data_IF_157016580240
#
_entry.id   IF_157016580240
#
_cell.length_a   1.000
_cell.length_b   1.000
_cell.length_c   1.000
_cell.angle_alpha   90.00
_cell.angle_beta   90.00
_cell.angle_gamma   90.00
#
_symmetry.space_group_name_H-M   'P 1'
#
loop_
_entity.id
_entity.type
_entity.pdbx_description
1 polymer ?
#
# COMPACT_ATOMS: atom_id res chain seq x y z
N UNK A 1 -13.64 14.27 -16.70
CA UNK A 1 -12.49 14.04 -16.49
C UNK A 1 -12.23 13.13 -17.39
N UNK A 2 -11.35 13.54 -18.29
CA UNK A 2 -10.47 12.58 -19.24
C UNK A 2 -8.53 13.16 -18.97
N UNK A 3 -8.50 12.71 -18.05
CA UNK A 3 -6.58 12.87 -17.57
C UNK A 3 -6.15 11.36 -17.88
N UNK A 4 -6.41 11.08 -19.25
CA UNK A 4 -6.02 9.79 -19.75
C UNK A 4 -4.39 9.82 -20.23
N UNK A 5 -3.59 8.90 -19.47
CA UNK A 5 -1.95 9.00 -19.94
C UNK A 5 -2.43 8.11 -21.07
N UNK A 6 -2.10 9.23 -22.39
CA UNK A 6 -1.64 8.23 -23.59
C UNK A 6 -0.34 7.68 -23.81
N UNK A 7 -0.32 6.52 -24.55
CA UNK A 7 1.03 5.95 -24.96
C UNK A 7 1.08 6.40 -26.24
N UNK A 8 2.25 7.10 -26.57
CA UNK A 8 2.38 7.51 -28.04
C UNK A 8 3.88 6.20 -28.56
N UNK A 9 4.03 5.97 -29.66
CA UNK A 9 5.01 4.86 -30.36
C UNK A 9 6.14 5.71 -29.72
N UNK A 10 6.73 6.90 -29.35
CA UNK A 10 7.48 7.48 -29.28
C UNK A 10 7.84 7.52 -27.84
N UNK A 11 7.02 6.92 -26.99
CA UNK A 11 7.03 6.62 -25.25
C UNK A 11 5.66 7.08 -24.41
N UNK A 12 5.60 7.16 -23.31
CA UNK A 12 5.33 7.40 -22.13
C UNK A 12 4.56 8.65 -22.21
N UNK A 13 4.06 9.91 -22.23
CA UNK A 13 3.45 10.96 -22.07
C UNK A 13 2.70 11.54 -20.80
N UNK A 14 3.16 11.14 -19.66
CA UNK A 14 2.22 11.58 -18.06
C UNK A 14 1.77 12.94 -18.41
N UNK A 15 0.47 13.74 -18.99
CA UNK A 15 -0.07 14.58 -18.73
C UNK A 15 0.67 15.04 -17.33
N UNK A 16 1.73 15.34 -16.74
CA UNK A 16 2.04 16.01 -15.14
C UNK A 16 1.17 17.29 -14.80
N UNK A 17 1.38 17.99 -15.87
CA UNK A 17 0.74 19.49 -15.70
C UNK A 17 -1.17 19.80 -15.60
N UNK A 18 -1.66 18.53 -16.03
CA UNK A 18 -2.53 18.59 -15.52
C UNK A 18 -3.09 17.66 -13.89
N UNK A 19 -2.18 16.88 -13.63
CA UNK A 19 -2.16 16.98 -12.71
C UNK A 19 -1.94 17.44 -11.60
N UNK A 20 -0.73 18.28 -11.95
CA UNK A 20 -0.41 19.45 -11.02
C UNK A 20 -1.64 20.35 -10.53
N UNK A 21 -2.15 20.90 -12.20
CA UNK A 21 -3.49 21.26 -11.99
C UNK A 21 -4.23 20.89 -11.05
N UNK A 22 -4.88 20.35 -11.05
CA UNK A 22 -5.64 19.61 -10.30
C UNK A 22 -5.74 19.56 -8.51
N UNK A 23 -4.71 19.27 -8.37
CA UNK A 23 -4.16 19.03 -7.47
C UNK A 23 -3.97 20.28 -6.84
N UNK A 24 -3.27 21.44 -7.50
CA UNK A 24 -3.35 22.97 -7.05
C UNK A 24 -4.65 23.31 -6.91
N UNK A 25 -5.52 23.13 -7.66
CA UNK A 25 -6.90 23.54 -7.14
C UNK A 25 -7.91 23.19 -5.94
N UNK A 26 -7.45 21.95 -6.00
CA UNK A 26 -8.03 20.79 -4.89
C UNK A 26 -7.50 21.68 -3.36
N UNK A 27 -6.21 21.87 -3.62
CA UNK A 27 -5.04 22.57 -2.16
C UNK A 27 -5.73 23.71 -1.97
N UNK A 28 -6.06 24.78 -3.59
CA UNK A 28 -7.08 25.97 -2.96
C UNK A 28 -8.06 25.81 -2.46
N UNK A 29 -8.89 25.23 -2.65
CA UNK A 29 -10.27 24.80 -2.47
C UNK A 29 -10.46 24.36 -0.74
N UNK A 30 -9.49 23.35 -0.49
CA UNK A 30 -9.43 23.42 1.01
C UNK A 30 -8.84 24.03 2.11
N UNK A 31 -7.94 25.42 1.23
CA UNK A 31 -7.54 26.84 2.09
C UNK A 31 -8.51 27.46 2.24
N UNK A 32 -9.47 27.63 1.09
CA UNK A 32 -10.61 28.47 1.17
C UNK A 32 -11.47 28.33 2.32
N UNK A 33 -12.36 27.04 2.17
CA UNK A 33 -12.58 26.23 3.01
C UNK A 33 -12.03 26.37 4.68
N UNK A 34 -10.84 26.06 4.89
CA UNK A 34 -10.73 26.25 6.84
C UNK A 34 -10.33 27.22 6.58
N UNK A 35 -10.04 28.48 5.85
CA UNK A 35 -10.16 30.21 6.04
C UNK A 35 -11.55 30.67 6.51
N UNK A 36 -12.53 29.94 5.84
CA UNK A 36 -13.72 30.14 5.86
C UNK A 36 -14.85 29.92 7.48
N UNK A 37 -14.33 28.48 7.60
CA UNK A 37 -14.35 28.29 8.84
C UNK A 37 -13.36 29.09 9.66
N UNK A 38 -12.52 29.42 9.72
CA UNK A 38 -11.55 30.10 10.80
C UNK A 38 -12.47 31.34 10.59
N UNK A 39 -12.45 32.17 9.83
CA UNK A 39 -13.22 33.58 9.91
C UNK A 39 -14.67 33.93 9.82
N UNK A 40 -15.45 32.63 9.49
CA UNK A 40 -16.86 33.04 9.55
C UNK A 40 -17.58 32.46 10.88
N UNK A 41 -16.65 31.58 11.75
CA UNK A 41 -17.41 30.94 12.83
C UNK A 41 -17.28 32.12 13.82
N UNK A 42 -18.30 31.30 14.84
CA UNK A 42 -17.99 32.48 15.96
C UNK A 42 -16.95 32.07 17.24
N UNK A 43 -16.30 32.75 17.73
CA UNK A 43 -15.21 32.67 18.36
C UNK A 43 -14.77 31.73 19.73
N UNK A 44 -16.21 30.79 19.82
CA UNK A 44 -15.72 29.74 20.68
C UNK A 44 -15.60 28.56 19.32
N UNK A 45 -16.57 28.75 18.60
CA UNK A 45 -16.39 27.08 17.41
C UNK A 45 -15.42 27.49 16.10
N UNK A 46 -14.63 28.79 16.60
CA UNK A 46 -13.49 28.97 15.66
C UNK A 46 -12.03 27.84 16.69
N UNK A 47 -12.29 28.21 18.31
CA UNK A 47 -10.97 27.79 18.91
C UNK A 47 -11.70 26.13 18.74
N UNK A 48 -12.84 25.69 18.90
CA UNK A 48 -12.77 24.42 18.60
C UNK A 48 -12.88 23.50 17.44
N UNK A 49 -12.49 24.47 16.73
CA UNK A 49 -12.55 24.17 14.88
C UNK A 49 -10.81 24.18 14.93
N UNK A 50 -10.43 25.10 15.69
CA UNK A 50 -8.59 24.67 15.67
C UNK A 50 -7.87 23.96 16.21
N UNK A 51 -8.80 23.65 17.87
CA UNK A 51 -8.45 22.30 18.24
C UNK A 51 -8.32 21.32 18.11
N UNK A 52 -9.77 20.62 16.80
CA UNK A 52 -9.71 19.43 16.03
C UNK A 52 -9.05 19.25 15.09
N UNK A 53 -8.68 20.23 14.74
CA UNK A 53 -7.92 20.33 13.26
C UNK A 53 -6.13 20.23 14.02
N UNK A 54 -5.70 20.33 15.07
CA UNK A 54 -4.69 20.14 15.66
C UNK A 54 -4.43 18.51 16.46
N UNK A 55 -5.44 18.72 16.80
CA UNK A 55 -5.23 17.15 17.52
C UNK A 55 -5.61 16.04 16.40
N UNK A 56 -6.84 15.96 15.27
CA UNK A 56 -7.15 14.87 14.73
C UNK A 56 -6.24 14.39 13.95
N UNK A 57 -6.21 13.51 13.36
CA UNK A 57 -5.41 12.37 12.43
C UNK A 57 -5.55 13.72 10.56
N UNK A 58 -6.78 13.59 10.29
CA UNK A 58 -7.16 14.35 9.12
C UNK A 58 -7.18 15.51 9.24
N UNK A 59 -7.39 16.25 10.53
CA UNK A 59 -7.39 17.57 10.64
C UNK A 59 -5.46 17.65 10.26
N UNK A 60 -4.47 17.00 11.29
CA UNK A 60 -3.20 17.75 10.97
C UNK A 60 -3.02 17.43 9.47
N UNK A 61 -4.09 16.57 8.54
CA UNK A 61 -3.51 16.55 6.66
C UNK A 61 -3.63 17.97 5.82
N UNK A 62 -5.11 18.77 6.68
CA UNK A 62 -5.53 20.07 6.57
C UNK A 62 -4.70 21.18 6.66
N UNK A 63 -3.96 20.86 7.88
CA UNK A 63 -2.70 21.68 8.48
C UNK A 63 -1.33 22.08 7.63
N UNK A 64 -0.96 20.39 7.25
CA UNK A 64 -0.01 19.91 6.38
C UNK A 64 0.56 20.12 5.24
N UNK A 65 -1.10 20.43 4.31
CA UNK A 65 -1.31 21.21 3.03
C UNK A 65 -1.56 22.68 2.97
N UNK A 66 -1.45 23.15 4.42
CA UNK A 66 -1.67 24.47 4.34
C UNK A 66 -0.05 25.21 3.68
N UNK A 67 1.06 24.19 3.75
CA UNK A 67 2.70 24.45 3.60
C UNK A 67 2.39 24.66 1.83
N UNK A 68 1.69 23.78 1.15
CA UNK A 68 1.69 23.12 -0.18
C UNK A 68 0.91 24.55 -0.98
N UNK A 69 -0.23 25.61 0.10
CA UNK A 69 -0.62 26.69 -0.35
C UNK A 69 0.44 27.68 -0.36
N UNK A 70 0.96 27.53 0.70
CA UNK A 70 1.66 29.27 1.05
C UNK A 70 2.46 29.03 -0.14
N UNK A 71 3.28 28.14 -0.54
CA UNK A 71 4.17 27.91 -1.68
C UNK A 71 3.70 28.15 -2.99
N UNK A 72 3.91 28.98 -4.21
CA UNK A 72 3.06 29.64 -5.24
C UNK A 72 2.85 28.44 -5.81
N UNK A 73 1.79 27.51 -6.00
CA UNK A 73 1.41 26.51 -6.60
C UNK A 73 1.26 26.22 -7.84
N UNK A 74 1.89 27.08 -8.69
CA UNK A 74 2.86 26.97 -10.11
C UNK A 74 3.73 26.63 -10.61
N UNK A 75 4.31 25.36 -9.72
CA UNK A 75 5.20 24.62 -9.96
C UNK A 75 4.91 23.27 -9.60
N UNK A 76 5.41 22.90 -10.87
CA UNK A 76 4.71 20.94 -11.19
C UNK A 76 6.53 20.52 -10.12
N UNK A 77 6.61 20.52 -9.03
CA UNK A 77 7.75 20.37 -8.13
C UNK A 77 6.85 20.05 -6.71
N UNK A 78 6.10 19.89 -6.29
CA UNK A 78 5.60 19.51 -5.17
C UNK A 78 4.86 18.04 -5.11
N UNK A 79 4.52 17.31 -5.75
CA UNK A 79 4.64 16.25 -6.21
C UNK A 79 5.44 15.35 -6.99
N UNK A 80 5.18 14.15 -6.60
CA UNK A 80 5.88 13.23 -7.56
C UNK A 80 5.00 12.12 -8.25
N UNK A 81 5.17 12.20 -9.42
CA UNK A 81 4.91 11.25 -10.33
C UNK A 81 5.11 9.43 -9.77
N UNK A 82 4.77 8.76 -9.26
CA UNK A 82 4.81 7.51 -8.60
C UNK A 82 5.10 6.84 -10.56
N UNK A 83 5.94 6.73 -10.82
CA UNK A 83 6.04 5.82 -11.90
C UNK A 83 6.59 3.91 -12.00
N UNK A 84 6.56 3.72 -10.53
CA UNK A 84 7.05 2.46 -10.04
C UNK A 84 5.28 2.25 -9.97
N UNK A 85 4.16 2.61 -9.80
CA UNK A 85 2.44 2.22 -9.69
C UNK A 85 1.84 3.10 -10.88
N UNK A 86 2.49 2.35 -11.97
CA UNK A 86 1.98 2.79 -13.60
C UNK A 86 1.22 1.30 -13.46
N UNK A 87 0.13 1.84 -13.40
CA UNK A 87 -1.25 0.60 -13.97
C UNK A 87 -2.12 0.50 -15.07
N UNK A 88 -1.82 -0.26 -15.74
CA UNK A 88 -3.18 -0.60 -16.88
C UNK A 88 -4.22 -0.90 -16.18
N UNK A 89 -5.27 -0.40 -16.92
CA UNK A 89 -6.69 0.07 -16.14
C UNK A 89 -7.44 -0.78 -17.11
N UNK A 90 -8.76 -0.93 -17.39
CA UNK A 90 -9.59 -1.45 -18.03
C UNK A 90 -10.37 -0.33 -19.36
N UNK A 91 -10.00 -0.91 -20.36
CA UNK A 91 -10.07 -0.11 -21.61
C UNK A 91 -8.94 0.03 -22.33
N UNK A 92 -8.68 0.39 -23.84
CA UNK A 92 -7.79 0.52 -24.95
C UNK A 92 -6.68 1.50 -24.08
N UNK A 93 -5.27 1.15 -23.74
CA UNK A 93 -4.10 2.17 -23.74
C UNK A 93 -4.96 3.33 -22.45
N UNK A 94 -5.61 2.43 -21.34
CA UNK A 94 -5.48 2.99 -19.95
C UNK A 94 -4.55 2.78 -19.01
N UNK A 95 -3.23 4.27 -18.87
CA UNK A 95 -2.80 4.16 -17.70
C UNK A 95 -3.48 4.65 -17.00
N UNK A 96 -3.08 4.82 -15.44
CA UNK A 96 -3.07 5.33 -14.14
C UNK A 96 -1.60 5.80 -13.42
N UNK A 97 -1.53 6.95 -13.36
CA UNK A 97 -0.47 7.07 -12.39
C UNK A 97 -0.94 7.30 -11.27
N UNK A 98 -0.07 7.34 -9.96
CA UNK A 98 -0.52 7.34 -8.50
C UNK A 98 0.10 8.62 -8.10
N UNK A 99 -0.27 9.76 -7.86
CA UNK A 99 0.55 11.20 -7.79
C UNK A 99 0.75 11.31 -6.09
N UNK A 100 2.28 10.86 -5.55
CA UNK A 100 2.54 11.11 -3.94
C UNK A 100 3.07 12.75 -3.77
N UNK A 101 2.68 12.65 -2.46
CA UNK A 101 3.57 13.67 -1.76
C UNK A 101 4.89 13.88 -2.06
N UNK A 102 5.92 14.75 -2.25
CA UNK A 102 7.38 14.56 -2.58
C UNK A 102 8.30 14.61 -0.41
N UNK A 103 9.15 13.72 -0.34
CA UNK A 103 9.44 14.14 1.08
C UNK A 103 9.65 15.72 1.57
N UNK A 104 9.62 15.95 2.87
CA UNK A 104 9.66 17.61 2.83
C UNK A 104 11.37 17.84 2.59
N UNK A 105 12.37 16.85 2.54
CA UNK A 105 13.94 17.21 2.34
C UNK A 105 13.65 17.94 0.54
N UNK A 106 13.10 17.06 -0.10
CA UNK A 106 12.73 17.55 -1.48
C UNK A 106 12.41 18.54 -2.46
N UNK A 107 11.22 18.97 -1.03
CA UNK A 107 10.50 20.15 -1.27
C UNK A 107 11.49 21.51 -2.12
N UNK A 108 11.21 22.27 -2.76
CA UNK A 108 12.22 23.67 -3.12
C UNK A 108 12.38 24.39 -2.16
N UNK A 109 14.00 24.85 -1.82
CA UNK A 109 14.65 25.67 -0.76
C UNK A 109 13.59 26.44 -0.03
N UNK A 110 12.40 27.65 -0.71
CA UNK A 110 11.91 28.53 -0.82
C UNK A 110 10.35 27.88 0.09
N UNK A 111 10.02 26.44 0.18
CA UNK A 111 9.01 26.32 0.62
C UNK A 111 9.16 26.15 1.59
N UNK A 112 10.55 25.56 2.32
CA UNK A 112 11.16 25.14 3.06
C UNK A 112 11.44 26.26 4.12
N UNK A 113 11.76 27.69 4.09
CA UNK A 113 12.01 28.55 4.17
C UNK A 113 11.20 28.92 5.57
N UNK A 114 11.35 29.23 7.35
CA UNK A 114 10.27 29.45 7.76
C UNK A 114 10.69 31.20 7.68
N UNK A 115 9.85 32.35 7.83
CA UNK A 115 9.74 32.94 7.68
C UNK A 115 9.76 33.99 9.00
N UNK A 116 9.64 34.80 9.91
CA UNK A 116 10.50 35.35 10.52
C UNK A 116 9.17 35.77 11.98
N UNK A 117 8.00 35.69 11.21
CA UNK A 117 6.58 35.01 11.75
C UNK A 117 5.73 33.60 11.91
N UNK A 118 6.21 32.88 11.06
CA UNK A 118 5.66 31.98 10.60
C UNK A 118 5.69 30.88 11.21
N UNK A 119 4.35 30.31 12.09
CA UNK A 119 4.32 29.03 13.08
C UNK A 119 4.95 28.04 11.56
N UNK A 120 5.73 27.04 12.64
CA UNK A 120 6.61 26.03 12.36
C UNK A 120 5.50 25.25 11.69
N UNK A 121 4.47 25.04 12.55
CA UNK A 121 3.43 24.14 12.45
C UNK A 121 2.88 23.38 11.27
N UNK A 122 2.85 24.33 10.28
CA UNK A 122 2.19 23.89 8.81
C UNK A 122 3.56 22.80 8.36
N UNK A 123 4.75 23.43 8.66
CA UNK A 123 6.08 22.10 8.38
C UNK A 123 6.27 20.69 9.08
N UNK A 124 5.98 20.47 10.61
CA UNK A 124 5.88 19.82 11.18
C UNK A 124 4.21 18.74 10.57
N UNK A 125 3.47 19.30 10.16
CA UNK A 125 2.76 18.56 10.20
C UNK A 125 2.55 18.02 8.61
N UNK A 126 2.97 18.98 7.99
CA UNK A 126 3.68 18.25 6.07
C UNK A 126 4.26 16.67 6.53
N UNK A 127 5.58 17.18 7.33
CA UNK A 127 6.50 16.08 7.54
C UNK A 127 5.59 14.36 8.24
N UNK A 128 5.28 14.78 9.28
CA UNK A 128 4.15 13.60 9.90
C UNK A 128 3.12 13.17 9.40
N UNK A 129 2.64 13.85 8.36
CA UNK A 129 1.18 13.41 7.68
C UNK A 129 0.66 13.38 6.69
N UNK A 130 1.83 13.94 5.50
CA UNK A 130 1.55 14.58 3.97
C UNK A 130 2.67 14.03 3.59
N UNK A 131 3.62 13.92 3.64
CA UNK A 131 5.03 13.61 2.85
C UNK A 131 5.06 12.51 2.40
N UNK A 132 5.39 11.95 1.14
CA UNK A 132 5.30 10.74 1.43
C UNK A 132 3.88 9.76 0.92
N UNK A 133 2.85 10.11 1.21
CA UNK A 133 1.27 10.08 0.97
C UNK A 133 0.49 10.09 -0.35
N UNK A 134 -0.04 9.50 -0.77
CA UNK A 134 -0.77 9.71 -2.09
C UNK A 134 -1.53 10.67 -2.05
N UNK A 135 -1.63 11.33 -3.17
CA UNK A 135 -2.62 12.93 -3.42
C UNK A 135 -3.83 12.45 -2.55
N UNK A 136 -4.39 11.89 -3.56
CA UNK A 136 -6.18 11.00 -3.45
C UNK A 136 -5.94 11.11 -1.74
N UNK A 137 -5.13 10.25 -1.33
CA UNK A 137 -5.83 9.97 -0.25
C UNK A 137 -5.66 10.89 0.87
N UNK A 138 -4.73 11.80 0.96
CA UNK A 138 -5.18 12.80 1.60
C UNK A 138 -6.19 14.10 1.29
N UNK A 139 -6.32 14.14 -0.03
CA UNK A 139 -7.59 14.92 0.09
C UNK A 139 -8.63 13.83 0.41
N UNK A 140 -9.27 12.92 0.37
CA UNK A 140 -9.72 11.92 1.54
C UNK A 140 -10.32 12.05 2.96
N UNK A 141 -8.59 12.31 2.92
CA UNK A 141 -8.58 12.85 4.97
C UNK A 141 -9.07 13.84 4.89
N UNK A 142 -8.66 14.66 4.07
CA UNK A 142 -9.09 16.42 4.14
C UNK A 142 -10.89 16.53 4.15
N UNK A 143 -11.27 15.60 2.97
CA UNK A 143 -13.00 16.10 2.72
C UNK A 143 -13.63 15.14 4.29
N UNK A 144 -12.88 13.76 3.94
CA UNK A 144 -13.68 12.84 5.64
C UNK A 144 -13.53 14.12 7.25
N UNK A 145 -12.27 15.23 6.92
CA UNK A 145 -12.57 15.75 8.25
C UNK A 145 -13.30 16.84 8.08
N UNK A 146 -13.32 17.78 6.87
CA UNK A 146 -14.33 18.71 6.57
C UNK A 146 -15.94 17.88 6.88
N UNK A 147 -16.38 16.65 6.78
CA UNK A 147 -17.93 16.52 6.62
C UNK A 147 -17.65 15.91 7.80
N UNK A 148 -16.82 15.74 9.14
CA UNK A 148 -17.08 15.50 10.25
C UNK A 148 -17.30 16.66 10.85
N UNK A 149 -16.79 18.04 10.57
CA UNK A 149 -16.96 19.22 11.04
C UNK A 149 -17.83 19.49 10.52
N UNK A 150 -18.50 19.63 9.33
CA UNK A 150 -19.83 20.21 9.01
C UNK A 150 -20.52 19.13 7.80
N UNK A 151 -21.27 18.32 8.36
CA UNK A 151 -21.81 17.75 6.82
C UNK A 151 -22.67 18.14 5.72
N UNK A 152 -23.07 19.38 6.23
CA UNK A 152 -23.81 19.85 5.09
C UNK A 152 -22.75 20.33 3.99
N UNK A 153 -21.07 20.38 4.07
CA UNK A 153 -20.56 20.51 3.34
C UNK A 153 -20.09 19.57 2.10
N UNK A 154 -20.92 18.12 2.20
CA UNK A 154 -21.33 17.09 1.37
C UNK A 154 -22.85 16.99 0.84
N UNK A 155 -22.93 16.89 -0.13
CA UNK A 155 -23.74 16.24 -0.95
C UNK A 155 -24.28 14.89 -0.75
N UNK A 156 -25.51 14.64 0.25
CA UNK A 156 -25.85 13.36 0.18
C UNK A 156 -26.69 13.02 -1.00
N UNK A 157 -26.48 11.25 -1.43
CA UNK A 157 -27.67 10.46 -1.81
C UNK A 157 -29.00 10.16 -0.97
N UNK A 158 -30.10 9.74 -1.71
CA UNK A 158 -31.02 8.66 -0.67
C UNK A 158 -30.46 7.69 0.08
N UNK A 159 -29.28 6.75 -0.14
CA UNK A 159 -28.73 5.83 1.01
C UNK A 159 -28.06 6.89 2.17
N UNK A 160 -28.20 8.45 2.10
CA UNK A 160 -27.03 8.74 2.82
C UNK A 160 -25.94 8.69 2.62
N UNK A 161 -25.35 8.34 1.43
CA UNK A 161 -23.65 8.60 1.44
C UNK A 161 -23.45 9.63 0.50
N UNK A 162 -22.17 9.92 -0.11
CA UNK A 162 -21.59 11.40 -0.19
C UNK A 162 -21.93 10.65 -1.96
N UNK A 163 -22.48 12.03 -2.59
CA UNK A 163 -22.76 11.91 -4.20
C UNK A 163 -21.50 11.80 -4.40
N UNK A 164 -21.26 11.45 -5.51
CA UNK A 164 -20.58 11.29 -6.29
C UNK A 164 -19.28 10.18 -5.71
N UNK A 165 -19.39 9.17 -4.94
CA UNK A 165 -18.79 7.82 -4.10
C UNK A 165 -19.56 6.92 -3.77
N UNK A 166 -18.63 5.66 -4.18
CA UNK A 166 -17.54 5.83 -3.82
C UNK A 166 -16.96 5.71 -5.82
N UNK A 167 -15.69 6.32 -5.95
CA UNK A 167 -15.15 6.93 -7.14
C UNK A 167 -15.00 5.59 -8.26
N UNK A 168 -15.37 5.99 -9.23
CA UNK A 168 -15.02 4.48 -10.52
C UNK A 168 -14.20 3.96 -10.19
N UNK A 169 -13.74 3.02 -10.08
CA UNK A 169 -12.78 1.52 -10.07
C UNK A 169 -12.19 1.82 -11.62
N UNK A 170 -11.00 1.96 -11.21
CA UNK A 170 -9.87 1.75 -11.94
C UNK A 170 -9.18 0.49 -12.76
N UNK A 171 -9.18 -0.17 -11.78
CA UNK A 171 -8.43 -1.56 -11.78
C UNK A 171 -8.63 -2.16 -10.56
N UNK A 172 -8.59 -3.69 -10.83
CA UNK A 172 -9.43 -4.30 -9.60
C UNK A 172 -7.83 -5.20 -8.94
N UNK A 173 -6.53 -5.22 -9.47
CA UNK A 173 -5.45 -5.95 -8.64
C UNK A 173 -4.36 -5.14 -7.40
N UNK A 174 -4.90 -3.82 -7.29
CA UNK A 174 -4.02 -3.33 -6.65
C UNK A 174 -5.35 -2.63 -6.04
N UNK A 175 -4.69 -1.42 -4.71
CA UNK A 175 -5.12 -0.55 -3.59
C UNK A 175 -5.86 0.55 -4.57
N UNK A 176 -7.05 1.21 -4.32
CA UNK A 176 -7.38 2.18 -4.72
C UNK A 176 -8.06 3.04 -3.61
N UNK A 177 -8.05 3.96 -3.28
CA UNK A 177 -8.92 5.26 -2.07
C UNK A 177 -9.77 5.40 -2.92
N UNK A 178 -11.12 4.83 -2.60
CA UNK A 178 -12.43 5.02 -3.81
C UNK A 178 -13.07 6.55 -2.88
N UNK A 179 -12.78 6.18 -1.40
CA UNK A 179 -14.15 6.84 -0.43
C UNK A 179 -13.44 7.22 0.56
N UNK A 180 -14.29 8.26 0.81
CA UNK A 180 -13.43 9.24 2.31
C UNK A 180 -13.00 8.66 3.26
N UNK A 181 -14.55 7.82 3.59
CA UNK A 181 -14.37 6.55 4.84
C UNK A 181 -13.87 5.67 4.48
N UNK A 182 -13.19 5.17 2.75
CA UNK A 182 -12.93 4.02 3.07
C UNK A 182 -11.33 3.61 3.86
N UNK A 183 -10.90 2.66 3.53
CA UNK A 183 -9.20 2.00 4.36
C UNK A 183 -8.01 2.75 3.63
N UNK A 184 -7.34 2.88 3.93
CA UNK A 184 -5.97 3.68 3.49
C UNK A 184 -5.62 2.23 3.04
N UNK A 185 -4.13 2.98 2.20
CA UNK A 185 -3.40 1.97 1.63
C UNK A 185 -2.83 0.37 2.67
N UNK A 186 -2.00 1.05 3.93
CA UNK A 186 -1.61 0.17 5.19
C UNK A 186 -3.13 -0.88 5.93
N UNK A 187 -4.27 0.19 5.61
CA UNK A 187 -4.95 -1.06 6.55
C UNK A 187 -5.46 -1.90 5.72
N UNK A 188 -6.03 -1.56 4.51
CA UNK A 188 -6.52 -2.20 3.30
C UNK A 188 -5.54 -3.63 3.09
N UNK A 189 -4.19 -3.23 2.92
CA UNK A 189 -3.25 -4.20 2.83
C UNK A 189 -3.22 -5.33 4.16
N UNK A 190 -3.13 -4.71 5.30
CA UNK A 190 -3.61 -5.40 6.33
C UNK A 190 -4.52 -6.57 6.67
N UNK A 191 -5.87 -5.98 6.39
CA UNK A 191 -7.11 -6.52 6.19
C UNK A 191 -7.25 -7.37 4.87
N UNK A 192 -6.73 -7.27 3.88
CA UNK A 192 -6.29 -8.46 2.58
C UNK A 192 -5.40 -9.46 3.21
N UNK A 193 -4.30 -9.19 3.87
CA UNK A 193 -2.99 -9.97 3.96
C UNK A 193 -3.57 -11.05 5.13
N UNK A 194 -4.94 -10.46 5.99
CA UNK A 194 -4.81 -11.01 7.00
C UNK A 194 -5.97 -12.15 6.68
N UNK A 195 -6.94 -11.65 5.39
CA UNK A 195 -8.12 -12.72 4.41
C UNK A 195 -6.79 -13.91 3.69
N UNK A 196 -5.66 -13.63 3.23
CA UNK A 196 -5.54 -14.34 2.19
C UNK A 196 -4.34 -15.04 3.04
N UNK A 197 -4.08 -15.10 3.95
CA UNK A 197 -3.34 -15.87 5.01
C UNK A 197 -4.09 -17.27 5.29
N UNK A 198 -5.69 -16.98 5.83
CA UNK A 198 -6.31 -18.10 5.71
C UNK A 198 -6.71 -18.38 4.32
N UNK A 199 -6.93 -18.20 2.99
CA UNK A 199 -7.05 -18.99 2.28
C UNK A 199 -5.87 -20.13 1.74
N UNK A 200 -6.16 -21.32 1.18
CA UNK A 200 -5.87 -22.31 0.81
C UNK A 200 -4.82 -22.16 0.19
N UNK A 201 -3.63 -22.80 0.63
CA UNK A 201 -2.72 -22.74 -0.45
C UNK A 201 -3.00 -23.43 -1.53
N UNK A 202 -2.08 -23.13 -2.94
CA UNK A 202 -2.90 -23.39 -4.12
C UNK A 202 -1.65 -24.69 -4.76
N UNK A 203 -2.28 -25.84 -5.47
CA UNK A 203 -2.01 -26.77 -6.09
C UNK A 203 -2.37 -28.03 -5.24
N UNK A 204 -1.62 -29.23 -5.90
CA UNK A 204 -1.64 -30.52 -5.28
C UNK A 204 -0.67 -30.82 -3.99
N UNK A 205 0.59 -30.35 -4.10
CA UNK A 205 1.40 -30.64 -3.28
C UNK A 205 2.32 -29.57 -3.64
N UNK A 206 2.57 -28.95 -2.06
CA UNK A 206 4.05 -27.97 -1.61
C UNK A 206 4.91 -28.64 -1.47
N UNK A 207 6.27 -28.16 -1.89
CA UNK A 207 7.70 -29.18 -1.02
C UNK A 207 8.65 -28.24 -1.03
N UNK A 208 8.90 -28.28 0.18
CA UNK A 208 9.99 -27.78 0.50
C UNK A 208 11.52 -27.73 0.29
N UNK A 209 11.97 -26.60 -0.45
CA UNK A 209 13.34 -27.04 -0.62
C UNK A 209 14.44 -26.06 0.16
N UNK A 210 14.44 -24.98 0.41
CA UNK A 210 15.12 -24.35 1.78
C UNK A 210 14.89 -23.25 2.31
N UNK A 211 15.62 -23.44 3.51
CA UNK A 211 15.07 -23.01 4.79
C UNK A 211 15.99 -21.49 4.56
N UNK A 212 15.34 -20.00 5.07
CA UNK A 212 15.86 -18.59 5.43
C UNK A 212 15.64 -18.22 6.65
N UNK A 213 16.78 -17.78 7.21
CA UNK A 213 16.44 -17.37 8.51
C UNK A 213 15.57 -15.70 8.02
N UNK A 214 14.67 -15.27 9.09
CA UNK A 214 14.16 -13.93 8.98
C UNK A 214 13.18 -13.43 10.09
N UNK A 215 14.15 -12.49 11.18
CA UNK A 215 14.17 -12.07 12.70
C UNK A 215 14.23 -13.43 13.32
N UNK A 216 13.14 -13.43 13.92
CA UNK A 216 12.58 -14.67 14.86
C UNK A 216 11.87 -15.99 14.15
N UNK A 217 11.28 -15.83 12.79
CA UNK A 217 10.78 -16.96 11.90
C UNK A 217 12.09 -17.66 11.10
N UNK A 218 11.27 -18.69 10.41
CA UNK A 218 11.85 -19.32 9.83
C UNK A 218 10.97 -18.88 8.20
N UNK A 219 11.42 -18.63 6.90
CA UNK A 219 10.50 -18.46 5.65
C UNK A 219 11.09 -19.85 4.92
N UNK A 220 10.47 -20.72 4.27
CA UNK A 220 10.81 -21.63 3.50
C UNK A 220 10.63 -21.64 2.05
N UNK A 221 11.32 -21.81 1.45
CA UNK A 221 11.06 -22.11 -0.03
C UNK A 221 10.96 -23.04 -1.06
N UNK A 222 9.92 -23.17 -1.67
CA UNK A 222 9.44 -24.40 -1.76
C UNK A 222 9.18 -24.08 -3.64
N UNK A 223 8.20 -25.54 -4.32
CA UNK A 223 7.62 -25.82 -5.11
C UNK A 223 6.18 -26.19 -5.12
N UNK A 224 5.63 -25.37 -5.63
CA UNK A 224 3.84 -25.74 -5.40
C UNK A 224 3.68 -26.61 -6.91
N UNK A 225 3.53 -27.80 -7.11
CA UNK A 225 2.57 -28.86 -8.19
C UNK A 225 1.78 -28.42 -8.82
N UNK A 226 1.29 -27.84 -9.54
CA UNK A 226 0.20 -27.67 -10.72
C UNK A 226 -0.56 -28.65 -11.03
N UNK A 227 0.46 -29.57 -11.38
CA UNK A 227 0.39 -31.22 -12.77
C UNK A 227 0.92 -30.76 -13.10
N UNK A 228 1.20 -29.48 -14.55
CA UNK A 228 1.79 -29.56 -15.57
C UNK A 228 2.79 -28.23 -15.54
N UNK A 229 2.85 -27.40 -14.56
CA UNK A 229 3.73 -26.67 -14.06
C UNK A 229 4.17 -26.90 -12.88
N UNK A 230 5.39 -26.27 -12.25
CA UNK A 230 5.74 -25.55 -10.90
C UNK A 230 5.75 -24.17 -10.68
N UNK A 231 5.27 -23.90 -9.39
CA UNK A 231 5.49 -22.27 -9.31
C UNK A 231 6.27 -22.41 -7.92
N UNK A 232 7.04 -21.35 -7.74
CA UNK A 232 7.80 -21.53 -6.47
C UNK A 232 7.14 -20.43 -5.28
N UNK A 233 7.26 -20.73 -4.27
CA UNK A 233 6.36 -19.80 -3.25
C UNK A 233 7.55 -19.78 -2.23
N UNK A 234 7.47 -18.95 -1.29
CA UNK A 234 7.99 -18.45 0.34
C UNK A 234 6.99 -17.93 1.42
N UNK A 235 7.43 -18.64 2.09
CA UNK A 235 5.89 -18.75 3.40
C UNK A 235 6.76 -18.75 4.51
N UNK A 236 6.62 -18.12 5.86
CA UNK A 236 6.73 -18.74 7.21
C UNK A 236 6.10 -19.95 7.80
N UNK A 237 7.33 -20.44 8.54
CA UNK A 237 6.99 -21.53 9.79
C UNK A 237 5.64 -21.79 9.92
N UNK A 238 5.57 -20.26 10.66
CA UNK A 238 3.62 -20.59 11.02
C UNK A 238 2.37 -20.87 9.81
N UNK A 239 2.91 -19.92 8.89
CA UNK A 239 1.76 -20.24 7.84
C UNK A 239 1.93 -21.78 7.41
N UNK A 240 2.91 -22.06 7.14
CA UNK A 240 3.09 -23.63 6.55
C UNK A 240 2.67 -24.65 7.89
N UNK A 241 2.64 -24.81 9.14
CA UNK A 241 1.99 -25.30 10.02
C UNK A 241 0.40 -25.65 10.45
N UNK A 242 0.12 -23.85 9.61
CA UNK A 242 -1.71 -23.39 9.80
C UNK A 242 -2.18 -24.41 8.54
N UNK A 243 -1.44 -24.15 7.53
CA UNK A 243 -2.04 -25.05 6.55
C UNK A 243 -1.79 -26.33 6.83
N UNK A 244 -0.94 -27.20 6.99
CA UNK A 244 -1.04 -29.03 7.47
C UNK A 244 -2.13 -28.95 8.73
N UNK A 245 -2.29 -27.99 9.63
CA UNK A 245 -3.36 -28.14 10.58
C UNK A 245 -4.77 -27.92 9.82
N UNK A 246 -5.17 -27.14 8.66
CA UNK A 246 -5.29 -27.18 7.67
C UNK A 246 -6.18 -28.41 6.75
N UNK A 247 -4.87 -29.46 6.69
CA UNK A 247 -5.16 -30.90 6.24
C UNK A 247 -4.35 -30.33 4.51
N UNK A 248 -3.74 -29.50 4.23
CA UNK A 248 -3.35 -29.53 3.09
C UNK A 248 -1.54 -30.24 3.08
N UNK A 249 -0.88 -30.67 2.24
CA UNK A 249 -0.12 -31.84 2.25
C UNK A 249 1.15 -31.19 1.90
N UNK A 250 2.33 -31.23 3.02
CA UNK A 250 3.30 -30.70 2.53
C UNK A 250 4.68 -31.57 2.45
N UNK A 251 5.74 -31.72 1.68
CA UNK A 251 6.77 -32.45 2.17
C UNK A 251 7.96 -31.82 1.86
N UNK A 252 8.86 -32.38 2.17
CA UNK A 252 10.30 -31.54 1.83
C UNK A 252 11.69 -32.38 1.34
N UNK A 253 12.33 -31.89 0.31
CA UNK A 253 13.58 -32.08 0.15
C UNK A 253 14.52 -32.18 0.46
N UNK A 254 15.21 -33.22 1.01
CA UNK A 254 17.10 -33.11 1.87
C UNK A 254 17.72 -32.80 1.18
N UNK A 255 19.16 -32.21 1.42
CA UNK A 255 20.40 -32.37 0.61
C UNK A 255 20.55 -33.88 0.32
N UNK A 256 20.39 -35.10 0.50
CA UNK A 256 20.68 -35.80 -0.20
C UNK A 256 19.64 -36.80 -0.94
N UNK A 257 19.25 -35.48 -1.78
CA UNK A 257 17.39 -35.82 -2.33
C UNK A 257 16.26 -36.31 -2.00
N UNK A 258 16.31 -37.23 -0.67
CA UNK A 258 15.22 -37.52 0.08
C UNK A 258 14.23 -36.95 -0.30
N UNK A 259 12.81 -37.33 -0.98
CA UNK A 259 11.77 -36.67 -0.38
C UNK A 259 10.80 -37.15 0.98
N UNK A 260 11.10 -36.52 2.31
CA UNK A 260 10.35 -36.33 3.09
C UNK A 260 8.87 -35.84 3.40
N UNK A 261 7.53 -36.57 3.83
CA UNK A 261 6.44 -36.00 4.39
C UNK A 261 6.68 -35.34 5.40
N UNK A 262 6.19 -33.83 5.66
CA UNK A 262 6.14 -32.69 6.69
C UNK A 262 4.86 -32.93 7.04
N UNK A 263 4.63 -32.92 8.52
CA UNK A 263 3.86 -32.64 9.47
C UNK A 263 3.50 -31.73 10.39
N UNK A 264 2.47 -31.04 11.22
CA UNK A 264 2.90 -29.97 11.97
C UNK A 264 2.37 -31.03 13.60
N UNK A 265 3.13 -30.45 14.77
CA UNK A 265 2.66 -30.53 15.91
C UNK A 265 2.87 -29.24 16.78
N UNK A 266 2.18 -28.78 17.33
CA UNK A 266 1.91 -27.47 18.51
C UNK A 266 2.63 -26.21 17.52
N UNK A 267 1.93 -26.05 16.01
CA UNK A 267 3.09 -25.28 15.30
C UNK A 267 4.18 -25.21 14.80
N UNK A 268 5.02 -26.22 15.13
CA UNK A 268 6.04 -26.96 14.89
C UNK A 268 6.08 -27.68 13.51
N UNK A 269 6.85 -27.57 12.35
CA UNK A 269 7.22 -28.20 11.66
C UNK A 269 7.66 -29.42 11.76
N UNK A 270 7.66 -31.09 11.70
CA UNK A 270 8.25 -31.62 11.81
C UNK A 270 8.35 -33.13 10.47
N UNK A 271 9.00 -33.93 10.71
CA UNK A 271 9.43 -35.45 10.09
C UNK A 271 8.94 -36.28 10.34
N UNK A 272 8.42 -37.41 11.28
CA UNK A 272 8.23 -38.08 12.07
C UNK A 272 8.41 -37.81 13.36
N UNK A 273 9.72 -37.66 14.01
CA UNK A 273 9.73 -36.91 15.54
C UNK A 273 10.79 -36.27 15.11
N UNK A 274 11.37 -35.55 14.31
CA UNK A 274 12.34 -34.35 13.75
C UNK A 274 11.79 -33.37 13.76
N UNK A 275 12.19 -32.29 14.08
CA UNK A 275 12.13 -30.96 14.06
C UNK A 275 12.53 -31.13 12.49
N UNK A 276 12.06 -29.91 11.82
CA UNK A 276 12.00 -29.97 10.43
C UNK A 276 13.51 -28.63 9.83
N UNK A 277 13.42 -27.97 11.37
CA UNK A 277 14.78 -27.06 11.46
C UNK A 277 16.00 -27.74 11.97
N UNK A 278 16.52 -29.07 11.82
CA UNK A 278 17.42 -30.31 12.03
C UNK A 278 17.57 -30.47 11.33
N UNK A 279 16.89 -30.94 10.00
CA UNK A 279 16.71 -31.57 8.94
C UNK A 279 17.63 -30.57 7.51
N UNK A 280 18.63 -30.70 7.38
CA UNK A 280 19.35 -29.89 5.69
C UNK A 280 18.62 -29.92 4.79
N UNK A 281 17.87 -29.23 4.13
CA UNK A 281 17.18 -29.15 3.00
C UNK A 281 18.01 -29.03 1.70
N UNK A 282 17.64 -29.72 0.57
CA UNK A 282 18.28 -29.14 -1.25
C UNK A 282 18.45 -27.70 -1.15
N UNK A 283 19.64 -27.35 -0.71
CA UNK A 283 19.88 -25.58 -1.48
C UNK A 283 20.25 -25.73 -2.94
N UNK A 284 19.00 -27.03 -3.87
CA UNK A 284 19.26 -26.77 -5.33
C UNK A 284 18.22 -25.98 -6.28
N UNK A 285 19.65 -24.99 -6.58
CA UNK A 285 19.20 -24.19 -7.36
C UNK A 285 19.52 -24.67 -8.95
N UNK A 286 19.13 -26.08 -8.66
CA UNK A 286 19.53 -27.08 -9.96
C UNK A 286 18.45 -26.69 -11.37
N UNK A 287 17.14 -26.38 -10.86
CA UNK A 287 16.25 -26.21 -11.72
C UNK A 287 15.57 -25.11 -11.68
N UNK A 288 15.86 -24.62 -13.09
CA UNK A 288 15.49 -23.58 -13.45
C UNK A 288 14.03 -22.63 -13.16
N UNK A 289 13.34 -22.17 -11.87
CA UNK A 289 12.63 -21.69 -10.86
C UNK A 289 13.54 -20.24 -10.77
N UNK A 290 12.74 -19.38 -11.38
CA UNK A 290 13.33 -18.00 -11.08
C UNK A 290 13.58 -17.82 -9.58
N UNK A 291 12.98 -18.28 -8.32
CA UNK A 291 13.19 -18.29 -7.00
C UNK A 291 13.99 -18.96 -6.25
N UNK A 292 14.64 -20.31 -6.81
CA UNK A 292 15.08 -21.40 -6.48
C UNK A 292 16.54 -20.67 -6.67
N UNK A 293 16.89 -19.77 -7.71
CA UNK A 293 18.50 -19.03 -7.71
C UNK A 293 18.13 -18.05 -7.11
N UNK A 294 17.93 -17.62 -6.12
CA UNK A 294 17.90 -16.12 -5.58
C UNK A 294 18.56 -16.59 -4.22
N UNK A 295 19.77 -15.58 -3.80
CA UNK A 295 20.40 -15.80 -2.61
C UNK A 295 19.09 -14.84 -1.44
N UNK A 296 19.61 -15.40 -0.24
CA UNK A 296 19.02 -14.76 0.87
C UNK A 296 18.23 -14.00 1.20
N UNK A 297 19.46 -12.97 1.01
CA UNK A 297 18.96 -11.13 1.03
C UNK A 297 17.55 -11.07 0.23
N UNK A 298 17.88 -11.28 -1.27
CA UNK A 298 16.47 -10.90 -2.43
C UNK A 298 15.32 -12.23 -1.45
N UNK A 299 15.36 -13.04 -1.06
CA UNK A 299 14.34 -13.90 -0.66
C UNK A 299 14.02 -13.02 0.41
N UNK A 300 14.67 -12.84 1.23
CA UNK A 300 13.73 -11.89 2.21
C UNK A 300 13.45 -10.69 1.98
N UNK A 301 13.73 -9.95 0.87
CA UNK A 301 13.47 -8.29 0.38
C UNK A 301 11.66 -8.93 -0.35
N UNK A 302 12.10 -10.03 -0.70
CA UNK A 302 10.82 -10.68 -1.67
C UNK A 302 9.52 -10.95 -0.48
N UNK A 303 9.83 -11.69 0.37
CA UNK A 303 8.82 -11.81 1.38
C UNK A 303 8.36 -10.58 1.95
N UNK A 304 9.47 -9.92 2.22
CA UNK A 304 9.20 -8.15 3.14
C UNK A 304 8.12 -7.60 1.57
N UNK A 305 8.63 -7.40 0.23
CA UNK A 305 7.80 -7.38 -0.79
C UNK A 305 5.90 -7.50 -0.53
N UNK A 306 6.30 -9.04 -0.03
CA UNK A 306 4.26 -9.79 -0.53
C UNK A 306 3.95 -9.40 0.85
N UNK A 307 4.25 -9.07 1.99
CA UNK A 307 3.83 -8.46 3.39
C UNK A 307 3.39 -7.08 3.25
N UNK A 308 4.43 -6.50 2.44
CA UNK A 308 3.63 -5.08 2.08
C UNK A 308 2.84 -4.57 1.46
N UNK A 309 2.95 -5.54 -0.06
CA UNK A 309 1.43 -5.94 -1.64
C UNK A 309 0.76 -7.22 -1.32
N UNK A 310 0.27 -6.99 -0.24
CA UNK A 310 -0.56 -8.15 0.03
C UNK A 310 -1.69 -8.96 -1.85
N UNK A 311 -1.65 -8.15 -2.51
CA UNK A 311 -1.83 -8.59 -3.75
C UNK A 311 -1.10 -9.43 -4.29
N UNK A 312 0.28 -9.17 -4.14
CA UNK A 312 1.61 -9.68 -4.25
C UNK A 312 1.57 -11.24 -3.81
N UNK A 313 1.31 -11.23 -2.35
CA UNK A 313 0.96 -12.01 -1.37
C UNK A 313 -0.23 -13.39 -2.10
N UNK A 314 -0.74 -12.87 -2.53
CA UNK A 314 -2.73 -13.89 -2.96
C UNK A 314 -1.96 -14.17 -4.19
N UNK A 315 -0.62 -14.21 -4.90
CA UNK A 315 -0.47 -14.51 -6.32
C UNK A 315 0.07 -15.98 -5.95
N UNK A 316 0.35 -16.60 -4.61
CA UNK A 316 1.05 -17.33 -4.25
C UNK A 316 -0.03 -18.24 -3.87
N UNK A 317 -1.35 -17.72 -3.66
CA UNK A 317 -2.23 -18.48 -2.89
C UNK A 317 -3.45 -18.08 -3.50
N UNK A 318 -3.72 -18.34 -4.93
CA UNK A 318 -4.71 -18.14 -5.96
C UNK A 318 -4.82 -19.59 -6.40
N UNK A 319 -6.38 -20.40 -6.12
CA UNK A 319 -5.98 -21.71 -6.80
C UNK A 319 -5.43 -22.15 -8.29
#
# INVERSE_FOLDING_TARGET
MNSDVAMDRDGFHIDTEQVSIDTADAVTLIRTIDLSISELSSRVDRRRYEELRNIDADGRVVRGLTLIRNSEIHRHVLVDMDTERLISGTGICAWRVFPQWKAYSDLPADVRVLGQNESRGPHDRYQDSVEGRLVIETLMDVMRFFDRCDPTLTRRNADGDIVGFPLHPFIEHTYECRHPYGLRAAEMNDALLDRWTLMAPTGRLRQLRRAVSYGETTLYVGLTDLGHRAESFVESADQIAWDIAGGYSYSAVTRTGQVIAITEHHRMLISGAIPLTDIELADTATNATAMLGLNDEQIRAWWTTQLNDAFLYRTHRRP
#
